data_IF_069157250988
#
_entry.id   IF_069157250988
#
_cell.length_a   1.000
_cell.length_b   1.000
_cell.length_c   1.000
_cell.angle_alpha   90.00
_cell.angle_beta   90.00
_cell.angle_gamma   90.00
#
_symmetry.space_group_name_H-M   'P 1'
#
loop_
_entity.id
_entity.type
_entity.pdbx_description
1 polymer ?
#
# COMPACT_ATOMS: atom_id res chain seq x y z
N UNK A 1 -5.17 5.41 -26.29
CA UNK A 1 -3.68 5.49 -25.13
C UNK A 1 -2.58 5.60 -25.53
N UNK A 2 -2.09 5.05 -26.85
CA UNK A 2 -1.13 4.78 -27.55
C UNK A 2 -0.22 6.51 -28.03
N UNK A 3 -1.44 7.54 -28.49
CA UNK A 3 -0.91 8.76 -29.23
C UNK A 3 -1.47 9.74 -28.24
N UNK A 4 -1.16 9.77 -27.16
CA UNK A 4 -1.12 10.37 -26.00
C UNK A 4 0.39 10.39 -25.25
N UNK A 5 1.00 9.30 -24.97
CA UNK A 5 1.72 8.93 -24.63
C UNK A 5 3.28 9.31 -25.64
N UNK A 6 2.79 9.17 -26.87
CA UNK A 6 3.66 9.69 -28.38
C UNK A 6 4.27 11.08 -27.80
N UNK A 7 3.75 12.00 -27.21
CA UNK A 7 3.23 13.54 -27.69
C UNK A 7 3.46 13.93 -26.10
N UNK A 8 3.87 12.77 -25.16
CA UNK A 8 4.33 12.96 -23.74
C UNK A 8 6.11 13.55 -23.49
N UNK A 9 5.70 14.54 -23.36
CA UNK A 9 7.44 15.59 -22.98
C UNK A 9 8.02 15.28 -21.42
N UNK A 10 9.23 14.97 -20.93
CA UNK A 10 9.71 14.81 -19.96
C UNK A 10 9.89 16.25 -19.80
N UNK A 11 9.42 16.81 -18.31
CA UNK A 11 9.46 17.63 -17.57
C UNK A 11 10.77 17.23 -16.51
N UNK A 12 12.05 17.31 -16.45
CA UNK A 12 13.12 17.20 -16.07
C UNK A 12 13.07 17.51 -14.49
N UNK A 13 13.21 19.03 -14.34
CA UNK A 13 12.88 19.92 -12.54
C UNK A 13 14.56 19.77 -12.70
N UNK A 14 14.62 19.12 -11.03
CA UNK A 14 16.38 19.39 -11.04
C UNK A 14 16.97 18.19 -11.55
N UNK A 15 16.68 17.31 -12.69
CA UNK A 15 17.25 16.45 -13.16
C UNK A 15 17.64 16.71 -14.52
N UNK A 16 18.04 18.35 -14.58
CA UNK A 16 18.15 19.19 -16.45
C UNK A 16 19.23 19.16 -16.51
N UNK A 17 20.51 18.66 -16.07
CA UNK A 17 22.00 18.36 -15.86
C UNK A 17 22.19 16.77 -17.18
N UNK A 18 21.09 16.16 -15.90
CA UNK A 18 21.27 14.77 -16.90
C UNK A 18 20.36 14.56 -18.10
N UNK A 19 19.31 15.15 -18.26
CA UNK A 19 18.32 15.18 -19.33
C UNK A 19 18.84 15.94 -20.41
N UNK A 20 19.60 16.78 -20.37
CA UNK A 20 20.25 17.62 -21.46
C UNK A 20 21.35 16.52 -22.27
N UNK A 21 21.82 15.18 -21.57
CA UNK A 21 22.67 14.89 -22.01
C UNK A 21 21.89 13.73 -23.15
N UNK A 22 23.08 12.58 -23.66
CA UNK A 22 22.41 11.79 -24.59
C UNK A 22 21.50 10.56 -23.64
N UNK A 23 22.49 9.75 -23.32
CA UNK A 23 21.84 9.24 -21.81
C UNK A 23 20.84 9.14 -21.08
N UNK A 24 20.47 10.79 -20.49
CA UNK A 24 18.97 11.36 -20.21
C UNK A 24 18.01 11.00 -21.01
N UNK A 25 18.72 11.38 -22.76
CA UNK A 25 17.30 11.42 -23.62
C UNK A 25 16.79 9.69 -24.05
N UNK A 26 18.02 9.06 -24.29
CA UNK A 26 17.64 7.59 -24.50
C UNK A 26 17.16 6.72 -23.58
N UNK A 27 17.70 7.32 -22.11
CA UNK A 27 16.52 6.74 -21.25
C UNK A 27 14.98 7.26 -21.28
N UNK A 28 14.89 8.15 -21.39
CA UNK A 28 13.21 8.78 -22.02
C UNK A 28 12.62 7.68 -22.91
N UNK A 29 13.16 7.80 -24.10
CA UNK A 29 12.90 6.98 -25.11
C UNK A 29 12.99 5.41 -24.85
N UNK A 30 13.71 4.64 -24.14
CA UNK A 30 13.52 3.78 -23.82
C UNK A 30 12.67 3.57 -23.00
N UNK A 31 12.15 3.97 -21.95
CA UNK A 31 11.04 4.01 -21.05
C UNK A 31 9.87 4.11 -21.56
N UNK A 32 9.48 4.73 -22.70
CA UNK A 32 8.56 4.96 -23.57
C UNK A 32 7.99 3.55 -24.63
N UNK A 33 8.76 2.76 -24.54
CA UNK A 33 9.16 1.76 -25.53
C UNK A 33 8.15 1.18 -24.73
N UNK A 34 7.14 0.14 -25.92
CA UNK A 34 5.95 -0.33 -25.52
C UNK A 34 5.78 -1.54 -24.36
N UNK A 35 6.89 -2.60 -24.52
CA UNK A 35 7.09 -3.41 -23.05
C UNK A 35 7.67 -3.12 -22.40
N UNK A 36 8.15 -1.82 -22.17
CA UNK A 36 8.86 -1.03 -21.00
C UNK A 36 7.39 -0.31 -20.23
N UNK A 37 6.24 -0.46 -21.15
CA UNK A 37 4.94 0.43 -20.73
C UNK A 37 4.73 -0.46 -20.23
N UNK A 38 3.51 -2.14 -20.86
CA UNK A 38 3.14 -3.11 -20.12
C UNK A 38 4.37 -3.71 -18.98
N UNK A 39 5.26 -3.62 -18.70
CA UNK A 39 6.45 -4.14 -18.02
C UNK A 39 5.75 -3.19 -16.32
N UNK A 40 5.64 -1.69 -16.75
CA UNK A 40 5.31 -1.18 -15.53
C UNK A 40 3.92 -1.15 -15.41
N UNK A 41 2.60 -1.36 -15.99
CA UNK A 41 1.33 -1.76 -15.54
C UNK A 41 1.59 -2.79 -14.88
N UNK A 42 1.96 -3.87 -15.54
CA UNK A 42 2.20 -5.54 -14.98
C UNK A 42 2.79 -5.43 -13.65
N UNK A 43 3.77 -4.76 -13.56
CA UNK A 43 4.00 -4.51 -12.09
C UNK A 43 3.32 -3.70 -10.86
N UNK A 44 2.41 -2.93 -11.87
CA UNK A 44 1.51 -2.11 -10.94
C UNK A 44 0.02 -2.99 -10.73
N UNK A 45 0.19 -4.16 -11.78
CA UNK A 45 -0.79 -4.82 -11.34
C UNK A 45 -0.75 -6.28 -9.69
N UNK A 46 0.29 -6.56 -10.21
CA UNK A 46 1.01 -7.18 -9.10
C UNK A 46 1.31 -6.53 -8.16
N UNK A 47 0.98 -5.88 -7.37
CA UNK A 47 1.43 -4.72 -6.35
C UNK A 47 2.99 -4.55 -6.08
N UNK A 48 3.84 -4.42 -6.96
CA UNK A 48 5.04 -4.00 -7.06
C UNK A 48 5.52 -2.68 -7.60
N UNK A 49 6.83 -2.55 -7.30
CA UNK A 49 7.38 -1.14 -8.23
C UNK A 49 7.75 -1.23 -9.15
N UNK A 50 7.00 0.05 -9.96
CA UNK A 50 7.09 0.07 -11.49
C UNK A 50 8.51 -0.09 -12.30
N UNK A 51 9.10 0.54 -11.05
CA UNK A 51 10.77 0.80 -12.16
C UNK A 51 11.85 -0.92 -11.70
N UNK A 52 10.87 -1.91 -10.78
CA UNK A 52 11.68 -3.14 -10.82
C UNK A 52 11.71 -3.98 -11.80
N UNK A 53 10.68 -4.51 -12.72
CA UNK A 53 10.46 -5.07 -14.11
C UNK A 53 11.67 -4.16 -15.13
N UNK A 54 12.04 -3.02 -14.92
CA UNK A 54 13.00 -2.38 -15.80
C UNK A 54 14.57 -2.61 -15.68
N UNK A 55 14.71 -2.67 -14.62
CA UNK A 55 16.45 -3.46 -14.05
C UNK A 55 16.82 -4.27 -15.31
N UNK A 56 16.60 -5.06 -15.74
CA UNK A 56 17.29 -6.29 -16.22
C UNK A 56 17.79 -5.48 -17.82
N UNK A 57 16.31 -4.67 -18.49
CA UNK A 57 16.36 -4.17 -20.17
C UNK A 57 17.13 -2.86 -19.59
N UNK A 58 17.32 -1.91 -18.56
CA UNK A 58 17.97 -0.66 -17.94
C UNK A 58 19.80 -1.23 -18.19
N UNK A 59 20.07 -2.29 -17.03
CA UNK A 59 21.20 -2.89 -17.74
C UNK A 59 21.90 -3.59 -18.45
N UNK A 60 21.15 -4.23 -19.95
CA UNK A 60 21.34 -4.33 -20.53
C UNK A 60 21.85 -3.19 -22.13
N UNK A 61 21.15 -2.39 -21.91
CA UNK A 61 20.64 -1.24 -22.66
C UNK A 61 22.42 -0.48 -22.71
N UNK A 62 22.20 -0.25 -21.06
CA UNK A 62 22.83 1.40 -20.60
C UNK A 62 24.28 0.59 -19.56
N UNK A 63 24.56 -0.34 -19.76
CA UNK A 63 25.26 -0.61 -18.73
C UNK A 63 25.77 -0.18 -17.26
N UNK A 64 26.76 -0.24 -17.07
CA UNK A 64 26.92 0.43 -15.26
C UNK A 64 26.80 1.88 -15.36
N UNK A 65 26.74 2.50 -16.15
CA UNK A 65 26.03 4.18 -16.06
C UNK A 65 24.41 4.53 -15.66
N UNK A 66 23.46 3.58 -15.58
CA UNK A 66 22.40 3.61 -14.85
C UNK A 66 22.50 2.73 -13.51
N UNK A 67 23.30 2.53 -12.86
CA UNK A 67 24.01 1.66 -11.57
C UNK A 67 24.03 3.50 -10.83
N UNK A 68 24.43 4.51 -11.59
CA UNK A 68 24.60 5.81 -10.25
C UNK A 68 23.72 6.34 -9.43
N UNK A 69 23.36 6.67 -8.72
CA UNK A 69 22.14 7.27 -7.87
C UNK A 69 21.44 8.13 -8.52
N UNK A 70 22.00 9.52 -9.33
CA UNK A 70 21.31 10.39 -9.67
C UNK A 70 20.90 10.35 -10.52
N UNK A 71 20.92 9.40 -11.53
CA UNK A 71 20.23 8.48 -12.68
C UNK A 71 19.37 7.36 -12.09
N UNK A 72 19.30 6.58 -11.09
CA UNK A 72 18.17 5.87 -10.64
C UNK A 72 17.21 6.62 -10.59
N UNK A 73 17.43 8.00 -9.83
CA UNK A 73 16.43 8.86 -9.05
C UNK A 73 16.05 9.48 -9.94
N UNK A 74 16.50 9.97 -11.30
CA UNK A 74 15.61 10.19 -12.95
C UNK A 74 15.37 9.29 -13.51
N UNK A 75 15.80 8.02 -13.39
CA UNK A 75 14.10 7.29 -13.84
C UNK A 75 13.56 7.38 -13.13
N UNK A 76 13.75 7.34 -11.74
CA UNK A 76 12.45 7.21 -10.87
C UNK A 76 10.89 7.69 -11.41
N UNK A 77 11.92 9.19 -11.74
CA UNK A 77 11.41 10.25 -11.55
C UNK A 77 10.74 10.27 -13.10
N UNK A 78 10.95 9.64 -14.32
CA UNK A 78 10.83 9.82 -15.24
C UNK A 78 9.32 8.65 -15.54
N UNK A 79 9.86 7.71 -14.66
CA UNK A 79 8.38 6.33 -14.73
C UNK A 79 7.65 6.99 -13.79
N UNK A 80 7.90 8.16 -12.44
CA UNK A 80 6.36 8.78 -12.40
C UNK A 80 5.49 9.56 -13.49
N UNK A 81 6.05 10.48 -14.22
CA UNK A 81 5.27 11.17 -15.25
C UNK A 81 4.67 10.45 -16.16
N UNK A 82 6.01 8.76 -16.92
CA UNK A 82 4.65 8.27 -17.46
C UNK A 82 3.75 7.44 -17.22
N UNK A 83 3.45 7.11 -15.94
CA UNK A 83 2.83 6.33 -15.17
C UNK A 83 1.64 7.30 -14.93
N UNK A 84 1.68 8.51 -14.40
CA UNK A 84 0.67 9.56 -14.57
C UNK A 84 -0.14 9.68 -15.61
N UNK A 85 0.38 9.64 -16.70
CA UNK A 85 0.00 10.07 -18.57
C UNK A 85 -0.47 8.87 -18.79
N UNK A 86 -0.70 7.30 -18.25
CA UNK A 86 -1.51 6.58 -17.73
C UNK A 86 -2.63 6.53 -17.30
N UNK A 87 -2.86 7.77 -16.18
CA UNK A 87 -3.95 7.89 -15.41
C UNK A 87 -3.68 6.82 -13.95
N UNK A 88 -2.28 6.78 -13.91
CA UNK A 88 -2.17 6.00 -12.86
C UNK A 88 -2.01 7.17 -11.56
N UNK A 89 -2.23 7.28 -10.08
CA UNK A 89 -1.33 7.35 -8.85
C UNK A 89 -0.60 6.95 -8.04
N UNK A 90 0.32 7.47 -7.91
CA UNK A 90 1.33 6.71 -6.42
C UNK A 90 0.53 6.45 -5.08
N UNK A 91 0.86 5.18 -5.24
CA UNK A 91 0.10 4.73 -3.79
C UNK A 91 1.03 4.60 -2.72
N UNK A 92 2.56 3.78 -2.84
CA UNK A 92 3.33 3.67 -2.09
C UNK A 92 4.31 4.21 -2.20
N UNK A 93 5.15 5.02 -1.22
CA UNK A 93 6.68 5.27 -1.84
C UNK A 93 7.81 4.40 -1.54
N UNK A 94 9.01 3.91 -1.86
CA UNK A 94 10.14 3.72 -0.90
C UNK A 94 9.49 1.91 -0.75
N UNK A 95 8.91 1.36 -1.65
CA UNK A 95 8.67 -0.24 -1.43
C UNK A 95 10.04 -0.94 -1.71
N UNK A 96 10.53 -1.43 -0.20
CA UNK A 96 11.94 -2.27 -0.64
C UNK A 96 11.56 -3.45 -1.53
N UNK A 97 12.50 -3.86 -2.83
CA UNK A 97 13.15 -4.54 -3.44
C UNK A 97 13.46 -5.64 -2.96
N UNK A 98 13.11 -6.81 -2.86
CA UNK A 98 13.88 -7.65 -1.90
C UNK A 98 14.46 -8.74 -2.32
N UNK A 99 14.43 -8.45 -4.08
CA UNK A 99 15.58 -9.63 -5.06
C UNK A 99 16.61 -8.31 -5.58
N UNK A 100 17.70 -9.36 -5.60
CA UNK A 100 18.87 -8.27 -5.99
C UNK A 100 18.23 -7.91 -7.45
N UNK A 101 18.62 -6.30 -7.63
CA UNK A 101 17.86 -5.16 -8.55
C UNK A 101 18.74 -4.31 -8.73
N UNK A 102 18.87 -3.70 -9.56
CA UNK A 102 19.49 -2.30 -10.01
C UNK A 102 18.84 -1.20 -8.98
N UNK A 103 17.34 -1.59 -8.90
CA UNK A 103 16.84 -0.64 -7.68
C UNK A 103 16.34 -1.28 -6.40
N UNK A 104 17.13 -0.32 -5.63
CA UNK A 104 16.89 -1.39 -3.69
C UNK A 104 15.32 -1.10 -3.11
N UNK A 105 14.74 0.15 -4.12
CA UNK A 105 13.24 0.45 -3.54
C UNK A 105 12.56 1.35 -4.62
N UNK A 106 11.50 1.57 -4.87
CA UNK A 106 10.46 2.51 -5.87
C UNK A 106 9.00 2.52 -5.14
N UNK A 107 8.30 3.61 -6.15
CA UNK A 107 7.05 3.86 -5.74
C UNK A 107 6.21 2.55 -6.93
N UNK A 108 4.83 2.26 -5.66
CA UNK A 108 4.05 1.32 -6.55
C UNK A 108 3.13 2.52 -6.98
N UNK A 109 2.01 2.28 -7.79
CA UNK A 109 1.05 3.08 -8.50
C UNK A 109 -0.08 2.36 -8.18
N UNK A 110 -1.39 3.31 -8.55
CA UNK A 110 -2.69 2.07 -8.81
C UNK A 110 -3.10 3.52 -9.51
N UNK A 111 -4.94 2.87 -10.20
CA UNK A 111 -5.56 3.12 -11.16
C UNK A 111 -6.20 4.55 -10.87
N UNK A 112 -6.02 5.81 -11.52
CA UNK A 112 -7.14 6.98 -10.87
C UNK A 112 -8.50 6.42 -11.07
N UNK A 113 -9.23 6.41 -9.66
CA UNK A 113 -10.73 6.09 -9.79
C UNK A 113 -10.83 5.04 -9.52
N UNK A 114 -9.79 3.58 -9.49
CA UNK A 114 -9.93 2.39 -8.67
C UNK A 114 -10.00 2.99 -7.01
N UNK A 115 -11.38 2.27 -6.73
CA UNK A 115 -11.74 2.16 -5.24
C UNK A 115 -10.55 1.35 -4.69
N UNK A 116 -10.74 1.65 -3.63
CA UNK A 116 -9.21 1.31 -2.59
C UNK A 116 -9.68 -0.47 -2.93
N UNK A 117 -8.87 -1.29 -2.98
CA UNK A 117 -8.97 -2.37 -3.61
C UNK A 117 -9.29 -3.06 -2.06
N UNK A 118 -10.14 -3.91 -1.85
CA UNK A 118 -10.77 -4.43 -0.25
C UNK A 118 -9.16 -5.29 0.18
N UNK A 119 -8.68 -5.05 0.92
CA UNK A 119 -7.68 -5.56 1.85
C UNK A 119 -7.71 -7.05 1.67
N UNK A 120 -6.41 -7.51 0.57
CA UNK A 120 -6.31 -9.00 0.63
C UNK A 120 -6.22 -10.03 1.87
N UNK A 121 -6.74 -9.84 2.67
CA UNK A 121 -7.23 -11.03 3.58
C UNK A 121 -8.11 -12.26 2.42
N UNK A 122 -7.24 -13.50 2.20
CA UNK A 122 -8.09 -14.10 1.78
C UNK A 122 -9.07 -14.52 2.61
N UNK A 123 -9.93 -15.20 1.92
CA UNK A 123 -11.64 -16.04 2.81
C UNK A 123 -10.89 -17.39 3.76
N UNK A 124 -9.85 -17.83 3.43
CA UNK A 124 -8.99 -18.88 4.50
C UNK A 124 -8.23 -17.68 5.67
N UNK A 125 -8.00 -16.83 5.11
CA UNK A 125 -7.09 -16.15 6.50
C UNK A 125 -8.08 -15.30 6.93
N UNK A 126 -9.18 -15.27 6.98
CA UNK A 126 -10.35 -14.60 6.87
C UNK A 126 -11.13 -15.68 8.01
N UNK A 127 -11.12 -16.41 7.54
CA UNK A 127 -11.95 -17.65 8.32
C UNK A 127 -10.86 -18.20 9.45
N UNK A 128 -9.58 -18.43 9.24
CA UNK A 128 -8.83 -18.81 10.45
C UNK A 128 -8.64 -17.85 11.16
N UNK A 129 -8.75 -16.59 11.09
CA UNK A 129 -8.73 -15.31 12.04
C UNK A 129 -9.89 -15.53 12.92
N UNK A 130 -11.07 -15.82 12.28
CA UNK A 130 -12.45 -15.69 12.99
C UNK A 130 -12.43 -17.22 13.39
N UNK A 131 -12.29 -18.14 13.05
CA UNK A 131 -12.04 -19.28 13.94
C UNK A 131 -11.06 -19.28 15.18
N UNK A 132 -9.91 -18.55 15.51
CA UNK A 132 -9.36 -18.61 16.20
C UNK A 132 -9.77 -17.57 17.35
N UNK A 133 -10.44 -16.41 16.85
CA UNK A 133 -10.22 -14.71 17.20
C UNK A 133 -11.68 -14.58 17.84
N UNK A 134 -12.75 -15.32 16.89
CA UNK A 134 -13.90 -15.05 17.43
C UNK A 134 -14.38 -15.22 18.32
N UNK A 135 -14.03 -16.13 19.19
CA UNK A 135 -14.93 -16.89 19.64
C UNK A 135 -14.00 -16.98 21.06
N UNK A 136 -12.66 -16.08 21.23
CA UNK A 136 -11.65 -16.15 22.06
C UNK A 136 -12.38 -15.82 23.10
N UNK A 137 -11.75 -15.61 24.53
CA UNK A 137 -12.65 -15.78 26.06
C UNK A 137 -12.93 -14.09 26.08
N UNK A 138 -11.89 -13.11 25.87
CA UNK A 138 -11.89 -12.02 25.77
C UNK A 138 -12.64 -11.37 24.74
N UNK A 139 -13.20 -11.96 23.30
CA UNK A 139 -14.46 -11.55 22.19
C UNK A 139 -15.37 -11.82 23.05
N UNK A 140 -16.03 -12.98 23.55
CA UNK A 140 -17.21 -13.44 24.16
C UNK A 140 -17.17 -12.48 24.98
N UNK A 141 -16.40 -12.29 26.31
CA UNK A 141 -17.13 -10.83 27.34
C UNK A 141 -17.06 -9.66 26.69
N UNK A 142 -16.22 -9.33 25.56
CA UNK A 142 -16.24 -7.73 24.65
C UNK A 142 -17.56 -8.06 24.28
N UNK A 143 -18.27 -8.72 23.48
CA UNK A 143 -19.47 -8.62 22.96
C UNK A 143 -20.64 -8.86 23.60
N UNK A 144 -20.77 -9.28 24.95
CA UNK A 144 -21.75 -9.29 25.95
C UNK A 144 -21.86 -8.37 26.07
N UNK A 145 -20.90 -6.79 26.40
CA UNK A 145 -21.04 -5.72 26.96
C UNK A 145 -21.46 -4.51 25.93
N UNK A 146 -21.21 -4.97 24.68
CA UNK A 146 -21.46 -4.17 23.45
C UNK A 146 -21.98 -3.90 22.77
N UNK A 147 -23.18 -5.59 22.31
CA UNK A 147 -23.94 -5.75 21.51
C UNK A 147 -25.07 -5.74 22.01
N UNK A 148 -26.03 -5.54 21.60
CA UNK A 148 -27.66 -5.78 22.09
C UNK A 148 -28.21 -7.14 21.85
N UNK A 149 -29.76 -7.64 22.37
CA UNK A 149 -30.26 -8.73 21.92
C UNK A 149 -30.32 -9.20 20.15
N UNK A 150 -30.21 -8.10 19.64
CA UNK A 150 -30.48 -8.63 18.56
C UNK A 150 -29.12 -8.44 17.73
N UNK A 151 -27.66 -8.73 18.22
CA UNK A 151 -26.24 -8.87 17.93
C UNK A 151 -25.85 -7.67 17.41
N UNK A 152 -26.19 -6.55 17.46
CA UNK A 152 -25.75 -4.94 16.50
C UNK A 152 -24.88 -4.17 17.31
N UNK A 153 -24.12 -3.49 17.03
CA UNK A 153 -22.84 -3.13 17.92
C UNK A 153 -23.40 -2.13 18.43
N UNK A 154 -22.67 -1.33 19.90
CA UNK A 154 -23.61 -0.30 20.21
C UNK A 154 -22.15 0.27 21.00
N UNK A 155 -21.82 0.90 20.20
CA UNK A 155 -20.77 2.19 20.03
C UNK A 155 -20.52 2.96 21.38
N UNK A 156 -21.70 3.58 21.77
CA UNK A 156 -21.35 4.09 23.12
C UNK A 156 -21.18 3.51 24.44
N UNK A 157 -21.72 1.99 24.70
CA UNK A 157 -20.80 0.85 25.16
C UNK A 157 -19.94 0.64 24.66
N UNK A 158 -19.59 0.22 23.67
CA UNK A 158 -18.05 0.01 23.27
C UNK A 158 -17.05 1.33 24.19
N UNK A 159 -17.29 2.57 24.14
CA UNK A 159 -16.50 3.66 24.46
C UNK A 159 -16.66 3.63 26.00
N UNK A 160 -18.41 3.25 26.51
CA UNK A 160 -18.17 2.96 27.89
C UNK A 160 -17.50 2.33 28.61
N UNK A 161 -17.36 1.06 27.93
CA UNK A 161 -15.81 -0.10 27.97
C UNK A 161 -14.84 0.14 28.08
N UNK A 162 -14.66 1.21 26.82
CA UNK A 162 -13.17 1.74 26.93
C UNK A 162 -12.48 2.62 27.89
N UNK A 163 -13.45 3.69 28.21
CA UNK A 163 -13.29 4.32 29.74
C UNK A 163 -13.07 4.09 30.72
N UNK A 164 -13.90 2.91 30.96
CA UNK A 164 -13.64 2.07 32.14
C UNK A 164 -11.99 1.31 32.53
N UNK A 165 -11.51 1.31 31.21
CA UNK A 165 -10.01 1.04 31.30
C UNK A 165 -9.11 1.88 30.78
N UNK A 166 -9.27 3.37 31.16
CA UNK A 166 -8.67 4.47 30.57
C UNK A 166 -8.38 4.70 29.56
N UNK A 167 -9.23 4.38 28.73
CA UNK A 167 -9.33 4.51 27.08
C UNK A 167 -10.22 5.74 26.70
N UNK A 168 -9.27 6.58 26.89
CA UNK A 168 -9.93 7.72 26.09
C UNK A 168 -10.07 7.91 24.32
N UNK A 169 -9.53 7.24 23.54
CA UNK A 169 -9.50 7.77 22.46
C UNK A 169 -10.36 7.25 21.46
N UNK A 170 -10.73 8.83 20.72
CA UNK A 170 -11.96 8.00 20.08
C UNK A 170 -11.92 7.87 18.48
N UNK A 171 -12.26 7.23 17.71
CA UNK A 171 -12.19 7.13 16.64
C UNK A 171 -13.15 7.28 15.00
N UNK A 172 -13.79 8.86 15.82
CA UNK A 172 -15.42 8.87 15.15
C UNK A 172 -15.34 8.83 13.93
N UNK A 173 -13.66 8.87 12.95
CA UNK A 173 -13.71 9.43 11.62
C UNK A 173 -13.82 7.73 10.85
N UNK A 174 -13.54 6.65 11.93
CA UNK A 174 -14.13 5.19 11.49
C UNK A 174 -15.20 4.51 11.45
N UNK A 175 -15.31 3.49 10.35
CA UNK A 175 -16.49 3.05 10.63
C UNK A 175 -17.05 2.23 11.93
N UNK A 176 -18.11 1.57 12.30
CA UNK A 176 -18.39 0.95 13.36
C UNK A 176 -17.18 -0.45 13.70
N UNK A 177 -17.55 -0.82 12.81
CA UNK A 177 -16.29 -1.92 12.81
C UNK A 177 -14.81 -1.82 13.34
N UNK A 178 -14.59 -1.19 12.59
CA UNK A 178 -13.08 -0.79 12.63
C UNK A 178 -12.89 0.50 13.77
N UNK A 179 -13.70 0.72 14.46
CA UNK A 179 -13.90 1.43 16.12
C UNK A 179 -13.39 0.13 16.84
N UNK A 180 -14.59 -0.97 17.05
CA UNK A 180 -14.91 -1.74 17.77
C UNK A 180 -13.26 -2.79 17.04
N UNK A 181 -12.75 -2.58 16.76
CA UNK A 181 -11.05 -3.79 16.23
C UNK A 181 -10.37 -2.71 16.93
N UNK A 182 -10.03 -1.34 16.69
CA UNK A 182 -9.13 -0.75 17.14
C UNK A 182 -8.98 -0.56 18.85
N UNK A 183 -10.21 -0.26 19.08
CA UNK A 183 -10.46 -0.12 20.49
C UNK A 183 -10.66 -1.34 21.64
N UNK A 184 -10.63 -3.01 20.83
CA UNK A 184 -10.51 -4.16 21.15
C UNK A 184 -8.92 -4.48 21.15
N UNK A 185 -8.28 -4.57 20.48
CA UNK A 185 -6.67 -4.08 20.36
C UNK A 185 -6.10 -3.73 21.26
N UNK A 186 -6.28 -2.42 22.18
CA UNK A 186 -6.06 -1.95 23.03
C UNK A 186 -6.53 -1.90 24.02
N UNK A 187 -8.04 -2.89 24.68
CA UNK A 187 -8.54 -3.41 25.83
C UNK A 187 -7.77 -4.48 26.03
N UNK A 188 -7.34 -5.67 24.90
CA UNK A 188 -7.05 -6.89 25.28
C UNK A 188 -5.44 -7.11 26.40
N UNK A 189 -4.85 -5.21 25.80
CA UNK A 189 -3.86 -5.08 26.45
C UNK A 189 -3.97 -4.95 28.54
N UNK A 190 -4.91 -4.44 28.63
CA UNK A 190 -5.32 -3.36 29.38
C UNK A 190 -6.32 -4.23 30.26
N UNK A 191 -7.59 -5.27 30.23
CA UNK A 191 -8.02 -5.67 30.79
C UNK A 191 -7.60 -6.78 31.70
N UNK A 192 -7.47 -7.16 33.12
CA UNK A 192 -7.26 -8.48 33.40
C UNK A 192 -7.67 -9.70 33.00
N UNK A 193 -6.54 -10.83 32.38
CA UNK A 193 -7.29 -12.07 31.86
C UNK A 193 -8.13 -12.68 32.75
N UNK A 194 -8.84 -12.82 34.28
CA UNK A 194 -8.78 -13.06 34.88
C UNK A 194 -10.78 -12.64 34.42
N UNK A 195 -10.67 -11.45 33.91
CA UNK A 195 -11.83 -10.66 34.23
C UNK A 195 -13.05 -11.53 32.72
N UNK A 196 -11.88 -12.09 32.07
CA UNK A 196 -12.48 -12.27 30.62
C UNK A 196 -12.31 -14.21 30.91
N UNK A 197 -11.16 -14.82 31.38
CA UNK A 197 -11.12 -15.93 30.98
C UNK A 197 -11.75 -16.73 31.92
N UNK A 198 -12.81 -15.82 33.26
CA UNK A 198 -13.75 -16.99 33.93
C UNK A 198 -15.30 -16.97 33.55
N UNK A 199 -15.08 -16.81 32.33
CA UNK A 199 -16.60 -18.02 31.16
C UNK A 199 -16.61 -18.75 30.72
N UNK A 200 -15.71 -19.58 30.66
CA UNK A 200 -15.44 -21.07 29.99
C UNK A 200 -16.18 -21.93 30.90
#
# INVERSE_FOLDING_TARGET
MTSELERLTYVPQNFRDLWETDLGKELWDFLKQHDNLIRMETATLLERAAVEPLAAGLIAEFGDEVADDRVKQMIGHMVKQIMAALGYKPDRSALRITRPSLFTSGTTYRLEGGGPKPMKISREQRDAWIKNTKNSAFNVWLNQQVRDENGNLLLDRLYAVAEKYGLEKRYDNLNPGQQRMNIGVQLRKLVDPKEYESFE
#
